data_IF_415912907705
#
_entry.id   IF_415912907705
#
_cell.length_a   1.000
_cell.length_b   1.000
_cell.length_c   1.000
_cell.angle_alpha   90.00
_cell.angle_beta   90.00
_cell.angle_gamma   90.00
#
_symmetry.space_group_name_H-M   'P 1'
#
loop_
_entity.id
_entity.type
_entity.pdbx_description
1 polymer ?
#
# COMPACT_ATOMS: atom_id res chain seq x y z
N UNK A 1 16.62 8.71 13.47
CA UNK A 1 15.58 8.07 12.83
C UNK A 1 14.92 8.92 11.98
N UNK A 2 14.58 8.44 10.81
CA UNK A 2 13.76 8.88 9.73
C UNK A 2 12.31 8.48 10.57
N UNK A 3 11.29 9.82 10.51
CA UNK A 3 10.15 9.75 10.97
C UNK A 3 9.49 9.40 10.43
N UNK A 4 8.40 8.27 10.41
CA UNK A 4 6.97 7.59 10.05
C UNK A 4 6.33 8.50 9.38
N UNK A 5 5.46 9.04 8.86
CA UNK A 5 4.19 10.16 8.84
C UNK A 5 2.91 9.42 8.70
N UNK A 6 2.82 8.00 8.53
CA UNK A 6 1.75 7.02 8.05
C UNK A 6 2.00 5.85 7.43
N UNK A 7 1.12 5.58 7.42
CA UNK A 7 1.17 4.00 6.45
C UNK A 7 0.32 3.55 5.65
N UNK A 8 0.28 3.35 4.10
CA UNK A 8 -0.76 2.91 3.20
C UNK A 8 -0.76 1.11 3.27
N UNK A 9 -1.55 0.58 3.58
CA UNK A 9 -2.13 -0.98 3.30
C UNK A 9 -2.85 -0.63 1.88
N UNK A 10 -2.15 -2.03 0.68
CA UNK A 10 -2.93 -1.95 -0.55
C UNK A 10 -3.40 -3.50 -0.30
N UNK A 11 -4.68 -3.80 -0.58
CA UNK A 11 -5.29 -4.71 0.17
C UNK A 11 -5.44 -5.27 -1.75
N UNK A 12 -4.68 -6.88 -2.38
CA UNK A 12 -4.61 -6.80 -3.34
C UNK A 12 -5.55 -8.00 -4.02
N UNK A 13 -6.46 -7.61 -5.19
CA UNK A 13 -7.23 -8.76 -5.32
C UNK A 13 -7.34 -8.93 -6.45
N UNK A 14 -8.49 -9.95 -7.82
CA UNK A 14 -8.65 -9.67 -9.02
C UNK A 14 -10.25 -9.62 -9.28
N UNK A 15 -10.42 -10.25 -10.10
CA UNK A 15 -12.00 -10.06 -10.49
C UNK A 15 -13.19 -11.42 -9.50
N UNK A 16 -12.16 -12.49 -9.27
CA UNK A 16 -12.73 -13.59 -8.65
C UNK A 16 -12.50 -12.87 -6.69
N UNK A 17 -11.98 -12.30 -6.54
CA UNK A 17 -12.03 -11.73 -4.94
C UNK A 17 -12.37 -10.12 -4.80
N UNK A 18 -12.84 -9.57 -5.72
CA UNK A 18 -13.74 -8.17 -5.40
C UNK A 18 -14.36 -7.51 -4.50
N UNK A 19 -15.76 -8.86 -4.63
CA UNK A 19 -16.46 -8.44 -3.02
C UNK A 19 -15.82 -8.68 -2.12
N UNK A 20 -15.07 -9.83 -1.37
CA UNK A 20 -14.29 -9.94 -0.40
C UNK A 20 -13.17 -9.11 -0.16
N UNK A 21 -12.59 -8.81 -1.04
CA UNK A 21 -12.06 -6.97 -1.00
C UNK A 21 -12.60 -6.06 -0.50
N UNK A 22 -14.00 -5.93 -1.22
CA UNK A 22 -14.62 -4.81 -0.86
C UNK A 22 -15.29 -4.89 0.46
N UNK A 23 -15.56 -5.74 1.06
CA UNK A 23 -16.07 -5.85 2.36
C UNK A 23 -15.11 -5.70 3.50
N UNK A 24 -13.64 -6.50 3.05
CA UNK A 24 -12.51 -6.34 4.18
C UNK A 24 -12.29 -4.80 3.74
N UNK A 25 -11.85 -3.88 2.80
CA UNK A 25 -11.95 -2.56 3.03
C UNK A 25 -12.62 -1.50 3.72
N UNK A 26 -14.11 -1.54 3.05
CA UNK A 26 -15.06 -1.15 4.25
C UNK A 26 -15.21 -1.35 5.82
N UNK A 27 -15.49 -2.52 6.28
CA UNK A 27 -14.83 -2.86 7.18
C UNK A 27 -13.68 -2.16 7.78
N UNK A 28 -12.20 -2.41 7.83
CA UNK A 28 -11.18 -1.44 7.89
C UNK A 28 -11.49 0.29 7.70
N UNK A 29 -12.74 0.52 7.12
CA UNK A 29 -13.11 1.90 6.76
C UNK A 29 -14.01 2.38 7.91
N UNK A 30 -14.68 1.63 8.40
CA UNK A 30 -15.76 1.49 9.63
C UNK A 30 -15.31 1.27 11.02
N UNK A 31 -14.21 0.22 10.57
CA UNK A 31 -13.84 -0.05 12.05
C UNK A 31 -12.50 1.15 12.89
N UNK A 32 -11.71 1.63 11.84
CA UNK A 32 -10.58 2.86 12.17
C UNK A 32 -10.49 3.99 11.72
N UNK A 33 -9.60 5.07 12.03
CA UNK A 33 -9.47 6.46 11.49
C UNK A 33 -8.98 6.05 10.40
N UNK A 34 -8.81 5.57 9.80
CA UNK A 34 -8.48 5.38 7.99
C UNK A 34 -8.88 5.66 6.95
N UNK A 35 -8.54 6.00 5.89
CA UNK A 35 -9.20 6.48 4.47
C UNK A 35 -8.90 5.40 3.78
N UNK A 36 -10.24 4.87 3.17
CA UNK A 36 -10.05 3.86 2.07
C UNK A 36 -10.28 4.66 0.19
N UNK A 37 -9.47 4.31 -0.22
CA UNK A 37 -9.47 4.63 -1.28
C UNK A 37 -10.10 3.48 -2.35
N UNK A 38 -10.08 4.24 -4.01
CA UNK A 38 -10.90 3.62 -4.88
C UNK A 38 -10.64 2.36 -4.97
N UNK A 39 -11.59 1.41 -5.80
CA UNK A 39 -11.07 -0.46 -5.97
C UNK A 39 -10.73 -0.34 -7.23
N UNK A 40 -9.43 -0.47 -7.75
CA UNK A 40 -8.63 -0.24 -8.66
C UNK A 40 -8.70 -1.75 -9.70
N UNK A 41 -9.81 -1.60 -10.32
CA UNK A 41 -9.87 -2.70 -11.02
C UNK A 41 -8.72 -3.50 -12.29
N UNK A 42 -7.34 -3.02 -11.57
CA UNK A 42 -6.27 -3.09 -13.14
C UNK A 42 -5.27 -2.64 -12.05
N UNK A 43 -4.13 -3.00 -12.62
CA UNK A 43 -2.69 -2.21 -11.80
C UNK A 43 -2.58 -0.50 -12.15
N UNK A 44 -2.01 -0.43 -11.24
CA UNK A 44 -1.82 1.00 -10.89
C UNK A 44 -0.75 1.39 -10.29
N UNK A 45 0.29 2.23 -10.89
CA UNK A 45 1.41 2.51 -10.54
C UNK A 45 2.47 1.76 -10.26
N UNK A 46 3.12 1.00 -8.78
CA UNK A 46 3.84 -0.03 -8.58
C UNK A 46 3.33 -1.20 -8.08
N UNK A 47 1.96 -1.55 -8.53
CA UNK A 47 1.16 -2.32 -8.12
C UNK A 47 0.98 -3.06 -9.04
N UNK A 48 1.33 -4.68 -8.59
CA UNK A 48 0.70 -5.46 -10.35
C UNK A 48 -0.31 -6.17 -10.08
N UNK A 49 -1.13 -6.03 -9.23
CA UNK A 49 -2.32 -6.63 -9.24
C UNK A 49 -3.55 -5.47 -8.74
N UNK A 50 -4.63 -5.80 -9.04
CA UNK A 50 -5.58 -4.60 -8.41
C UNK A 50 -5.57 -5.17 -7.13
N UNK A 51 -5.80 -3.53 -6.43
CA UNK A 51 -5.71 -3.16 -5.32
C UNK A 51 -6.75 -2.19 -4.81
N UNK A 52 -6.82 -1.97 -3.64
CA UNK A 52 -7.79 -0.46 -2.52
C UNK A 52 -6.70 -0.77 -1.78
N UNK A 53 -6.39 0.90 -2.05
CA UNK A 53 -5.35 1.47 -0.10
C UNK A 53 -6.15 1.61 0.38
N UNK A 54 -5.46 1.79 1.70
CA UNK A 54 -5.91 2.12 3.02
C UNK A 54 -4.96 3.19 3.81
N UNK A 55 -5.34 4.39 4.25
CA UNK A 55 -3.99 5.29 4.42
C UNK A 55 -4.60 5.95 5.72
N UNK A 56 -3.69 5.46 7.13
CA UNK A 56 -3.67 5.66 7.88
C UNK A 56 -2.30 6.41 9.06
N UNK A 57 -2.75 7.52 10.09
CA UNK A 57 -1.61 7.57 10.48
C UNK A 57 -0.66 7.03 11.39
N UNK A 58 0.37 7.20 12.02
CA UNK A 58 1.13 6.01 12.38
C UNK A 58 0.81 5.35 13.47
N UNK A 59 -0.05 6.34 14.48
CA UNK A 59 -0.30 6.03 15.67
C UNK A 59 -1.14 4.69 15.68
N UNK A 60 -1.67 4.30 14.47
CA UNK A 60 -2.71 3.58 14.31
C UNK A 60 -2.20 2.22 13.89
N UNK A 61 -0.92 1.91 13.51
CA UNK A 61 -0.12 0.53 12.87
C UNK A 61 -0.29 -0.61 14.21
N UNK A 62 -0.12 -0.23 15.43
CA UNK A 62 -0.53 -1.08 16.18
C UNK A 62 -1.63 -2.07 16.38
N UNK A 63 -2.72 -1.71 15.83
CA UNK A 63 -4.39 -1.91 15.87
C UNK A 63 -4.84 -2.27 14.29
N UNK A 64 -4.57 -1.62 13.50
CA UNK A 64 -4.80 -1.96 12.06
C UNK A 64 -4.11 -3.24 11.40
N UNK A 65 -2.45 -3.17 11.90
CA UNK A 65 -1.99 -4.43 11.14
C UNK A 65 -2.32 -5.27 11.53
N UNK A 66 -2.07 -5.86 13.08
CA UNK A 66 -2.75 -7.26 13.66
C UNK A 66 -4.42 -7.20 12.87
N UNK A 67 -5.23 -6.24 13.19
CA UNK A 67 -6.60 -6.76 12.36
C UNK A 67 -6.45 -6.90 10.88
N UNK A 68 -5.71 -6.45 10.17
CA UNK A 68 -5.66 -7.07 9.15
C UNK A 68 -4.81 -8.62 8.38
N UNK A 69 -4.08 -8.76 9.33
CA UNK A 69 -3.63 -10.18 9.52
C UNK A 69 -4.70 -11.40 10.08
N UNK A 70 -6.25 -10.70 10.84
CA UNK A 70 -6.36 -12.09 10.98
C UNK A 70 -7.74 -11.67 10.58
N UNK A 71 -8.12 -10.83 9.72
CA UNK A 71 -9.41 -10.83 9.11
C UNK A 71 -9.09 -10.87 6.75
N UNK A 72 -7.97 -10.65 6.88
CA UNK A 72 -7.89 -10.66 5.39
C UNK A 72 -8.53 -11.63 4.27
N UNK A 73 -8.52 -13.11 5.25
CA UNK A 73 -9.26 -13.95 4.61
C UNK A 73 -8.76 -14.53 3.46
N UNK A 74 -7.33 -14.34 3.42
CA UNK A 74 -6.12 -14.82 2.19
C UNK A 74 -5.62 -14.30 1.48
N UNK A 75 -6.45 -13.01 1.17
CA UNK A 75 -6.27 -11.74 0.51
C UNK A 75 -4.60 -11.47 0.63
N UNK A 76 -3.86 -10.83 0.05
CA UNK A 76 -2.49 -10.51 -0.14
C UNK A 76 -2.49 -9.11 0.14
N UNK A 77 -1.65 -8.61 1.36
CA UNK A 77 -1.80 -7.46 1.59
C UNK A 77 0.00 -6.90 1.64
N UNK A 78 0.26 -5.39 1.37
CA UNK A 78 0.87 -4.78 0.84
C UNK A 78 1.09 -2.99 2.27
N UNK A 79 2.14 -3.50 2.62
CA UNK A 79 1.93 -2.42 3.70
C UNK A 79 3.17 -1.64 3.59
N UNK A 80 3.49 -0.62 3.78
CA UNK A 80 4.84 0.44 3.49
C UNK A 80 4.37 1.58 4.17
N UNK A 81 5.66 2.20 5.01
CA UNK A 81 5.13 3.43 5.56
C UNK A 81 5.45 4.64 4.57
N UNK A 82 5.16 5.73 5.31
CA UNK A 82 5.46 7.08 4.94
C UNK A 82 6.61 7.72 5.35
N UNK A 83 7.45 7.77 4.80
CA UNK A 83 9.30 8.51 5.82
C UNK A 83 9.51 9.82 4.72
N UNK A 84 9.06 9.88 3.52
CA UNK A 84 8.97 10.29 2.39
C UNK A 84 10.06 10.01 1.67
N UNK A 85 10.76 8.99 1.34
CA UNK A 85 11.30 8.26 0.13
C UNK A 85 10.48 7.09 -0.59
N UNK A 86 9.49 7.57 -1.31
CA UNK A 86 8.69 6.71 -1.87
C UNK A 86 9.06 5.39 -2.43
N UNK A 87 9.99 5.37 -2.90
CA UNK A 87 11.35 4.17 -3.41
C UNK A 87 11.34 3.14 -2.34
N UNK A 88 11.99 3.61 -1.35
CA UNK A 88 12.38 3.23 -0.30
C UNK A 88 11.87 2.66 0.48
N UNK A 89 10.39 3.24 0.65
CA UNK A 89 9.63 3.19 1.40
C UNK A 89 8.42 1.57 1.22
N UNK A 90 8.60 1.76 -0.39
CA UNK A 90 8.02 0.67 -1.44
C UNK A 90 9.10 -0.72 -1.56
N UNK A 91 10.33 -0.44 -1.57
CA UNK A 91 11.49 -1.52 -2.23
C UNK A 91 11.88 -2.27 -0.88
N UNK A 92 12.05 -1.46 0.31
CA UNK A 92 13.29 -1.88 1.35
C UNK A 92 12.38 -1.54 2.97
N UNK A 93 11.38 -0.59 2.86
CA UNK A 93 10.28 -1.25 4.03
C UNK A 93 8.98 -1.14 3.84
N UNK A 94 9.00 -2.25 2.77
CA UNK A 94 7.82 -3.34 3.01
C UNK A 94 7.60 -4.28 3.65
N UNK A 95 6.16 -4.50 3.91
CA UNK A 95 5.54 -5.62 5.02
C UNK A 95 4.86 -6.58 4.32
N UNK A 96 4.86 -7.37 3.65
CA UNK A 96 3.91 -8.55 3.57
C UNK A 96 3.18 -9.05 4.21
N UNK A 97 1.72 -9.53 3.75
CA UNK A 97 0.91 -10.25 4.54
C UNK A 97 0.32 -11.08 3.78
N UNK A 98 0.82 -12.49 3.58
CA UNK A 98 0.66 -12.98 2.52
C UNK A 98 1.56 -13.60 1.60
N UNK A 99 1.69 -13.40 0.18
CA UNK A 99 2.57 -13.37 -1.22
C UNK A 99 3.14 -12.30 -1.05
N UNK A 100 4.49 -12.23 -1.40
CA UNK A 100 5.19 -10.94 -1.96
C UNK A 100 4.95 -11.02 -3.51
N UNK A 101 4.64 -10.18 -3.89
CA UNK A 101 4.11 -9.26 -5.11
C UNK A 101 5.10 -8.94 -6.22
N UNK A 102 6.08 -8.44 -6.87
CA UNK A 102 6.87 -7.74 -7.62
C UNK A 102 6.52 -6.45 -7.95
N UNK A 103 6.38 -5.82 -7.20
CA UNK A 103 6.07 -4.02 -7.68
C UNK A 103 6.98 -3.33 -8.73
N UNK A 104 6.38 -2.68 -9.44
CA UNK A 104 6.85 -1.82 -10.57
C UNK A 104 7.58 -0.97 -10.04
N UNK A 105 8.72 -0.91 -9.84
CA UNK A 105 9.66 0.12 -8.75
C UNK A 105 10.41 1.45 -9.59
N UNK A 106 10.04 0.79 -11.65
CA UNK A 106 10.47 1.68 -12.18
C UNK A 106 9.71 3.18 -12.16
N UNK A 107 8.37 2.95 -11.98
CA UNK A 107 7.94 4.39 -11.59
C UNK A 107 8.15 5.72 -10.71
N UNK A 108 9.24 5.02 -9.48
CA UNK A 108 10.19 5.90 -8.81
C UNK A 108 11.33 6.54 -9.67
N UNK A 109 11.69 6.01 -10.60
CA UNK A 109 12.99 6.45 -11.02
C UNK A 109 13.21 7.47 -11.58
N UNK A 110 11.86 7.80 -12.27
CA UNK A 110 12.09 9.11 -13.58
C UNK A 110 12.17 10.39 -13.00
N UNK A 111 12.67 10.60 -11.56
CA UNK A 111 13.05 12.00 -11.57
C UNK A 111 14.38 12.32 -11.40
N UNK A 112 15.76 11.93 -11.93
CA UNK A 112 16.69 12.23 -11.68
C UNK A 112 18.08 12.60 -13.32
N UNK A 113 17.07 13.52 -13.93
CA UNK A 113 17.65 14.44 -14.68
C UNK A 113 16.99 15.55 -15.28
N UNK A 114 17.90 16.54 -14.67
CA UNK A 114 17.46 18.07 -14.78
C UNK A 114 18.65 18.59 -15.36
N UNK A 115 18.71 19.18 -16.71
CA UNK A 115 19.48 19.48 -17.49
C UNK A 115 20.87 20.54 -16.68
N UNK A 116 22.07 19.97 -16.64
CA UNK A 116 23.18 20.40 -15.98
C UNK A 116 22.94 21.65 -16.67
N UNK A 117 23.07 22.89 -16.26
CA UNK A 117 23.28 24.30 -16.98
C UNK A 117 24.69 24.09 -17.74
N UNK A 118 24.77 24.68 -18.86
CA UNK A 118 26.11 24.56 -19.37
C UNK A 118 26.05 26.10 -19.47
N UNK A 119 28.19 25.92 -19.48
CA UNK A 119 28.61 26.90 -19.38
C UNK A 119 28.04 28.17 -18.98
#
# INVERSE_FOLDING_TARGET
MQRIKGYHAHVYFDASTLEQARELCELAATTFALQMGRMHQRPVGPHPDWSCQLAFEAQYIGVVLPWLALHRKGLVVFLHPLTGDDLADHRDHGVWMGAVRPLDLSIFQARSEGPAASQ
#
